data_IF_269015793043
#
_entry.id   IF_269015793043
#
_cell.length_a   1.000
_cell.length_b   1.000
_cell.length_c   1.000
_cell.angle_alpha   90.00
_cell.angle_beta   90.00
_cell.angle_gamma   90.00
#
_symmetry.space_group_name_H-M   'P 1'
#
loop_
_entity.id
_entity.type
_entity.pdbx_description
1 polymer ?
#
# COMPACT_ATOMS: atom_id res chain seq x y z
N UNK A 1 -18.22 19.41 6.07
CA UNK A 1 -18.90 18.47 6.68
C UNK A 1 -17.78 17.16 6.32
N UNK A 2 -17.07 16.48 6.81
CA UNK A 2 -15.73 15.79 6.26
C UNK A 2 -16.71 14.40 6.71
N UNK A 3 -17.11 13.42 6.09
CA UNK A 3 -17.07 11.91 6.47
C UNK A 3 -15.69 11.05 6.88
N UNK A 4 -15.88 10.41 7.95
CA UNK A 4 -14.91 9.58 8.06
C UNK A 4 -15.01 8.35 7.73
N UNK A 5 -13.84 8.19 6.85
CA UNK A 5 -14.17 6.82 5.77
C UNK A 5 -13.45 5.79 6.55
N UNK A 6 -14.38 4.28 6.05
CA UNK A 6 -13.87 2.82 7.18
C UNK A 6 -13.13 2.54 6.54
N UNK A 7 -11.98 1.68 7.33
CA UNK A 7 -11.19 0.93 6.19
C UNK A 7 -11.82 0.16 5.05
N UNK A 8 -12.90 -0.52 5.09
CA UNK A 8 -13.44 -0.82 3.77
C UNK A 8 -13.65 -0.85 2.60
N UNK A 9 -14.32 1.03 2.80
CA UNK A 9 -14.18 1.37 1.79
C UNK A 9 -13.04 1.70 0.80
N UNK A 10 -11.71 1.33 1.48
CA UNK A 10 -10.24 1.41 0.37
C UNK A 10 -10.90 0.32 0.34
N UNK A 11 -10.87 -1.21 0.33
CA UNK A 11 -11.01 -2.16 -0.22
C UNK A 11 -11.51 -2.50 -1.72
N UNK A 12 -12.86 -1.54 -1.24
CA UNK A 12 -13.34 -1.43 -2.40
C UNK A 12 -12.87 -0.33 -3.59
N UNK A 13 -12.50 0.95 -3.39
CA UNK A 13 -11.53 1.43 -3.68
C UNK A 13 -10.46 0.99 -4.63
N UNK A 14 -9.75 0.04 -3.91
CA UNK A 14 -8.86 -0.85 -4.65
C UNK A 14 -8.99 -1.60 -5.74
N UNK A 15 -9.87 -2.16 -5.73
CA UNK A 15 -10.45 -2.83 -6.83
C UNK A 15 -11.09 -2.33 -7.43
N UNK A 16 -11.81 -1.32 -7.41
CA UNK A 16 -12.38 -0.60 -8.79
C UNK A 16 -10.96 0.15 -9.25
N UNK A 17 -9.72 0.52 -8.81
CA UNK A 17 -8.73 0.89 -9.21
C UNK A 17 -8.33 -0.18 -10.31
N UNK A 18 -8.53 -1.51 -9.95
CA UNK A 18 -7.91 -2.40 -10.83
C UNK A 18 -9.14 -2.31 -12.02
N UNK A 19 -9.94 -2.75 -11.90
CA UNK A 19 -11.15 -2.58 -12.55
C UNK A 19 -10.86 -1.74 -13.95
N UNK A 20 -10.85 -0.21 -13.36
CA UNK A 20 -10.91 1.00 -13.94
C UNK A 20 -9.26 1.07 -15.00
N UNK A 21 -8.58 0.13 -14.59
CA UNK A 21 -6.71 0.50 -15.52
C UNK A 21 -6.51 -0.15 -16.55
N UNK A 22 -7.61 -0.46 -17.47
CA UNK A 22 -7.83 -1.72 -18.68
C UNK A 22 -6.41 -2.49 -18.62
N UNK A 23 -5.39 -2.92 -17.74
CA UNK A 23 -4.88 -3.68 -17.41
C UNK A 23 -5.36 -5.33 -17.60
N UNK A 24 -4.08 -6.10 -18.03
CA UNK A 24 -4.85 -7.52 -18.11
C UNK A 24 -4.14 -8.23 -17.03
N UNK A 25 -5.42 -9.03 -16.56
CA UNK A 25 -4.61 -10.03 -15.79
C UNK A 25 -3.60 -10.62 -15.81
N UNK A 26 -2.11 -11.04 -15.19
CA UNK A 26 -0.89 -11.74 -15.31
C UNK A 26 -0.64 -12.57 -14.40
N UNK A 27 -1.04 -12.93 -13.19
CA UNK A 27 -1.08 -14.00 -11.97
C UNK A 27 -2.43 -13.30 -10.91
N UNK A 28 -2.85 -14.68 -10.35
CA UNK A 28 -3.99 -14.38 -9.54
C UNK A 28 -3.93 -15.65 -8.54
N UNK A 29 -4.37 -15.66 -7.19
CA UNK A 29 -4.25 -16.62 -6.55
C UNK A 29 -4.90 -16.43 -5.46
N UNK A 30 -5.36 -17.31 -3.98
CA UNK A 30 -5.91 -16.91 -2.94
C UNK A 30 -5.76 -15.31 -1.81
N UNK A 31 -4.77 -14.90 -2.23
CA UNK A 31 -4.05 -13.88 -1.68
C UNK A 31 -3.70 -12.72 -2.22
N UNK A 32 -3.76 -12.93 -3.58
CA UNK A 32 -3.21 -11.98 -4.42
C UNK A 32 -3.98 -11.60 -6.28
N UNK A 33 -4.27 -10.70 -6.63
CA UNK A 33 -4.24 -10.33 -7.75
C UNK A 33 -3.00 -9.32 -8.68
N UNK A 34 -2.62 -9.58 -9.68
CA UNK A 34 -1.30 -9.20 -10.33
C UNK A 34 -1.87 -8.95 -11.87
N UNK A 35 -2.17 -7.17 -12.06
CA UNK A 35 -2.31 -6.39 -13.55
C UNK A 35 -0.97 -6.10 -13.80
N UNK A 36 -1.03 -6.19 -15.25
CA UNK A 36 -0.13 -5.47 -16.23
C UNK A 36 -0.61 -4.70 -17.40
N UNK A 37 -0.36 -3.19 -17.48
CA UNK A 37 -0.97 -2.45 -18.20
C UNK A 37 0.18 -2.22 -19.30
N UNK A 38 -0.53 -1.90 -20.10
CA UNK A 38 -0.41 -2.19 -21.96
C UNK A 38 1.42 -1.36 -21.80
N UNK A 39 1.83 0.30 -21.17
CA UNK A 39 3.13 0.61 -21.09
C UNK A 39 3.94 0.18 -20.19
N UNK A 40 3.49 -1.72 -19.43
CA UNK A 40 4.77 -1.93 -18.73
C UNK A 40 4.73 -1.83 -17.65
N UNK A 41 3.56 -1.08 -16.57
CA UNK A 41 4.00 -1.16 -15.39
C UNK A 41 3.02 -2.09 -14.60
N UNK A 42 2.88 -2.54 -13.82
CA UNK A 42 2.24 -3.59 -13.18
C UNK A 42 1.58 -3.09 -11.52
N UNK A 43 0.38 -3.60 -11.10
CA UNK A 43 -0.30 -3.09 -9.99
C UNK A 43 -1.54 -4.44 -9.87
N UNK A 44 -1.56 -3.99 -8.30
CA UNK A 44 -2.25 -5.44 -8.00
C UNK A 44 -2.82 -5.04 -5.84
N UNK A 45 -3.56 -6.32 -6.07
CA UNK A 45 -4.00 -5.93 -4.27
C UNK A 45 -3.84 -7.77 -3.89
N UNK A 46 -3.38 -7.09 -2.76
CA UNK A 46 -2.96 -8.73 -1.66
C UNK A 46 -3.36 -8.62 -0.29
N UNK A 47 -4.42 -9.61 -0.24
CA UNK A 47 -4.94 -10.06 1.08
C UNK A 47 -4.51 -11.00 2.18
N UNK A 48 -4.65 -10.69 3.23
CA UNK A 48 -4.66 -11.47 4.41
C UNK A 48 -5.17 -11.58 5.00
N UNK A 49 -6.35 -12.56 4.85
CA UNK A 49 -7.42 -13.18 5.53
C UNK A 49 -7.69 -14.17 6.87
N UNK A 50 -8.20 -13.51 8.40
CA UNK A 50 -8.05 -14.53 9.47
C UNK A 50 -8.70 -15.72 8.98
N UNK A 51 -7.84 -16.67 8.92
CA UNK A 51 -8.42 -18.32 9.22
C UNK A 51 -8.82 -18.46 10.58
N UNK A 52 -10.15 -18.91 11.14
CA UNK A 52 -10.70 -18.67 12.65
C UNK A 52 -9.94 -18.86 13.27
N UNK A 53 -9.51 -17.69 14.46
CA UNK A 53 -8.72 -18.08 15.74
C UNK A 53 -8.49 -19.40 16.21
N UNK A 54 -7.56 -19.64 16.20
CA UNK A 54 -6.76 -21.14 17.22
C UNK A 54 -6.01 -19.96 17.79
N UNK A 55 -6.08 -19.42 18.72
CA UNK A 55 -5.14 -18.58 20.06
C UNK A 55 -3.44 -18.56 19.69
N UNK A 56 -3.25 -18.59 18.28
CA UNK A 56 -1.95 -18.14 18.17
C UNK A 56 -1.63 -17.49 17.09
N UNK A 57 -1.52 -15.74 18.14
CA UNK A 57 -0.56 -14.81 17.11
C UNK A 57 -0.59 -14.34 15.56
N UNK A 58 -0.93 -12.95 15.60
CA UNK A 58 -1.64 -12.67 14.50
C UNK A 58 -0.31 -12.60 13.27
N UNK A 59 -0.71 -14.20 12.26
CA UNK A 59 0.41 -13.87 11.64
C UNK A 59 0.58 -13.17 10.41
N UNK A 60 1.54 -12.54 9.89
CA UNK A 60 1.80 -11.69 8.87
C UNK A 60 2.82 -12.66 7.78
N UNK A 61 1.90 -12.63 6.72
CA UNK A 61 2.25 -12.97 5.82
C UNK A 61 3.17 -12.04 5.00
N UNK A 62 4.21 -12.78 4.03
CA UNK A 62 5.12 -12.30 3.47
C UNK A 62 4.80 -12.80 1.99
N UNK A 63 4.46 -11.87 1.06
CA UNK A 63 4.02 -12.18 -0.28
C UNK A 63 5.91 -12.18 -1.18
N UNK A 64 6.65 -12.53 -1.93
CA UNK A 64 7.67 -12.83 -2.28
C UNK A 64 7.45 -13.00 -4.09
N UNK A 65 7.40 -11.77 -4.79
CA UNK A 65 7.13 -11.89 -6.70
C UNK A 65 8.32 -11.32 -7.47
N UNK A 66 9.02 -11.70 -8.61
CA UNK A 66 9.24 -11.36 -9.00
C UNK A 66 8.63 -10.85 -10.80
N UNK A 67 8.89 -9.84 -10.95
CA UNK A 67 8.68 -9.19 -12.42
C UNK A 67 9.55 -9.14 -13.34
N UNK A 68 9.37 -9.44 -14.84
CA UNK A 68 10.01 -9.05 -15.79
C UNK A 68 10.08 -7.24 -15.85
N UNK A 69 11.57 -7.03 -16.28
CA UNK A 69 11.29 -5.32 -16.05
C UNK A 69 11.91 -5.01 -17.51
N UNK A 70 11.45 -4.08 -18.10
CA UNK A 70 11.65 -3.23 -19.35
C UNK A 70 12.50 -2.24 -19.41
N UNK A 71 12.57 -1.54 -18.13
CA UNK A 71 12.87 -0.59 -17.87
C UNK A 71 14.07 -1.04 -16.08
N UNK A 72 14.98 -0.19 -16.34
CA UNK A 72 16.07 0.13 -15.40
C UNK A 72 15.66 0.17 -13.84
N UNK A 73 15.00 1.10 -13.87
CA UNK A 73 14.66 1.17 -12.29
C UNK A 73 12.68 1.46 -12.12
N UNK A 74 12.56 1.26 -10.91
CA UNK A 74 10.79 1.36 -11.11
C UNK A 74 10.52 2.36 -9.72
N UNK A 75 9.24 2.55 -9.55
CA UNK A 75 9.01 3.22 -8.29
C UNK A 75 8.00 2.07 -7.86
N UNK A 76 8.16 1.17 -6.73
CA UNK A 76 7.37 0.82 -6.29
C UNK A 76 6.48 1.02 -5.13
N UNK A 77 5.17 1.26 -5.42
CA UNK A 77 4.52 2.32 -4.08
C UNK A 77 3.39 0.88 -3.48
N UNK A 78 2.90 1.12 -2.46
CA UNK A 78 2.04 0.63 -1.78
C UNK A 78 1.12 1.52 -0.91
N UNK A 79 -0.18 1.16 -0.92
CA UNK A 79 -0.86 1.49 0.20
C UNK A 79 -1.57 0.42 1.42
N UNK A 80 -1.26 0.67 2.59
CA UNK A 80 -2.04 -0.36 3.57
C UNK A 80 -3.21 -0.10 4.36
N UNK A 81 -3.91 -0.89 4.00
CA UNK A 81 -4.98 -0.77 5.37
C UNK A 81 -4.73 -2.12 6.17
N UNK A 82 -4.83 -2.07 7.41
CA UNK A 82 -5.11 -3.15 8.19
C UNK A 82 -5.14 -2.36 9.50
N UNK A 83 -5.74 -3.14 10.56
CA UNK A 83 -5.82 -3.17 11.92
C UNK A 83 -4.89 -2.33 12.79
N UNK A 84 -3.26 -1.57 12.45
CA UNK A 84 -2.27 -0.80 12.57
C UNK A 84 -2.52 0.52 11.99
N UNK A 85 -2.70 0.55 10.23
CA UNK A 85 -3.42 1.36 9.87
C UNK A 85 -4.36 1.91 9.07
N UNK A 86 -4.97 2.73 8.82
CA UNK A 86 -6.01 3.52 8.21
C UNK A 86 -7.54 2.71 9.30
N UNK A 87 -6.93 2.88 10.37
CA UNK A 87 -7.94 2.36 11.14
C UNK A 87 -8.58 3.74 12.19
N UNK A 88 -9.44 4.49 12.20
CA UNK A 88 -9.81 5.41 12.81
C UNK A 88 -10.96 5.05 13.83
N UNK A 89 -11.13 3.67 14.33
CA UNK A 89 -12.18 3.06 15.17
C UNK A 89 -10.35 2.74 16.30
N UNK A 90 -9.59 2.37 16.09
CA UNK A 90 -8.22 2.27 17.01
C UNK A 90 -8.18 3.41 17.53
N UNK A 91 -7.77 4.73 16.45
CA UNK A 91 -7.90 6.00 17.18
C UNK A 91 -9.00 6.50 18.04
N UNK A 92 -9.98 6.32 17.94
CA UNK A 92 -11.29 7.08 18.40
C UNK A 92 -10.99 5.91 19.90
N UNK A 93 -10.72 4.63 20.09
CA UNK A 93 -10.63 3.37 20.97
C UNK A 93 -9.22 4.35 21.84
N UNK A 94 -8.44 4.11 21.48
CA UNK A 94 -6.90 4.96 22.08
C UNK A 94 -7.43 6.29 22.48
N UNK A 95 -7.94 6.99 22.22
CA UNK A 95 -8.33 8.12 22.93
C UNK A 95 -8.85 8.21 24.03
N UNK A 96 -9.57 6.68 24.66
CA UNK A 96 -10.96 6.79 25.55
C UNK A 96 -11.98 7.18 25.37
N UNK A 97 -12.27 6.70 24.15
CA UNK A 97 -13.73 6.47 23.10
C UNK A 97 -14.75 7.62 23.67
N UNK A 98 -14.43 8.77 23.72
CA UNK A 98 -15.19 10.21 23.63
C UNK A 98 -16.58 10.71 23.21
N UNK A 99 -17.46 10.60 23.58
CA UNK A 99 -18.71 10.85 23.04
C UNK A 99 -19.40 12.14 22.92
N UNK A 100 -17.82 13.30 23.06
CA UNK A 100 -18.21 14.24 22.05
C UNK A 100 -16.71 14.91 21.32
N UNK A 101 -16.57 14.82 20.10
CA UNK A 101 -14.87 15.05 19.58
C UNK A 101 -14.95 16.64 19.43
N UNK A 102 -13.39 16.64 19.82
CA UNK A 102 -13.14 18.05 19.93
C UNK A 102 -12.62 18.39 18.24
N UNK A 103 -12.85 19.56 17.81
CA UNK A 103 -11.97 19.27 16.77
C UNK A 103 -10.91 19.19 15.58
N UNK A 104 -9.92 18.66 17.21
CA UNK A 104 -8.48 18.01 16.81
C UNK A 104 -8.65 16.48 16.65
N UNK A 105 -9.68 15.63 17.51
CA UNK A 105 -9.69 14.92 17.53
C UNK A 105 -10.30 14.28 16.68
N UNK A 106 -11.57 15.16 16.09
CA UNK A 106 -11.81 14.81 14.87
C UNK A 106 -11.15 14.87 13.67
N UNK A 107 -10.26 15.55 13.50
CA UNK A 107 -8.74 16.07 12.46
C UNK A 107 -8.18 14.39 12.44
N UNK A 108 -7.57 14.21 13.82
CA UNK A 108 -6.84 13.07 13.88
C UNK A 108 -7.86 11.62 13.22
N UNK A 109 -8.85 11.51 13.90
CA UNK A 109 -9.55 10.47 13.17
C UNK A 109 -9.73 10.10 11.48
N UNK A 110 -9.85 11.14 11.04
CA UNK A 110 -10.06 12.22 9.69
C UNK A 110 -8.40 11.25 8.95
N UNK A 111 -7.59 11.79 9.82
CA UNK A 111 -6.25 11.38 9.21
C UNK A 111 -5.98 9.82 9.41
N UNK A 112 -6.35 9.60 10.47
CA UNK A 112 -6.01 8.09 10.15
C UNK A 112 -7.37 7.35 9.70
N UNK A 113 -8.26 7.40 9.05
CA UNK A 113 -8.76 7.18 8.14
C UNK A 113 -8.69 6.79 6.32
N UNK A 114 -6.92 7.22 6.14
CA UNK A 114 -6.55 7.09 5.28
C UNK A 114 -5.31 5.97 4.82
N UNK A 115 -5.26 5.21 4.10
CA UNK A 115 -4.32 3.98 3.72
C UNK A 115 -2.93 4.73 4.08
N UNK A 116 -2.40 3.78 4.54
CA UNK A 116 -0.36 4.18 4.44
C UNK A 116 0.00 3.92 3.17
N UNK A 117 1.05 5.19 3.22
CA UNK A 117 1.67 5.44 1.86
C UNK A 117 2.51 4.70 1.76
N UNK A 118 3.43 4.18 1.28
CA UNK A 118 4.90 4.12 1.14
C UNK A 118 5.60 3.66 -0.59
N UNK A 119 6.37 4.33 -0.53
CA UNK A 119 7.16 4.15 -1.93
C UNK A 119 8.70 3.47 -1.73
N UNK A 120 9.19 2.73 -2.67
CA UNK A 120 10.70 2.35 -2.47
C UNK A 120 11.36 2.24 -4.24
N UNK A 121 12.56 2.84 -3.81
CA UNK A 121 12.77 2.49 -5.70
C UNK A 121 13.89 1.70 -5.81
N UNK A 122 13.15 0.99 -6.74
CA UNK A 122 13.97 -0.94 -7.21
C UNK A 122 14.58 -0.69 -8.28
N UNK A 123 15.46 -1.21 -8.72
CA UNK A 123 16.52 -1.28 -9.63
C UNK A 123 15.95 -2.96 -10.02
N UNK A 124 16.20 -3.06 -11.55
CA UNK A 124 16.36 -4.01 -12.41
C UNK A 124 17.65 -5.00 -11.66
N UNK A 125 17.55 -6.32 -12.02
CA UNK A 125 18.76 -7.40 -11.35
C UNK A 125 18.06 -7.90 -12.61
N UNK A 126 19.28 -8.37 -13.78
CA UNK A 126 19.25 -9.67 -14.27
C UNK A 126 17.79 -9.68 -15.57
N UNK A 127 17.14 -8.29 -15.94
CA UNK A 127 16.13 -8.44 -16.37
C UNK A 127 14.51 -8.81 -15.56
N UNK A 128 15.25 -8.73 -14.09
CA UNK A 128 13.91 -8.91 -13.35
C UNK A 128 14.03 -7.71 -12.25
N UNK A 129 12.86 -7.25 -11.77
CA UNK A 129 12.13 -7.17 -10.47
C UNK A 129 11.89 -7.59 -9.10
N UNK A 130 12.73 -7.82 -7.92
CA UNK A 130 12.03 -8.47 -6.57
C UNK A 130 11.51 -7.65 -6.25
N UNK A 131 10.52 -8.37 -5.85
CA UNK A 131 9.31 -7.76 -4.55
C UNK A 131 9.19 -8.07 -3.34
N UNK A 132 8.95 -7.30 -2.17
CA UNK A 132 8.83 -8.21 -0.89
C UNK A 132 7.57 -7.39 -0.52
N UNK A 133 6.46 -7.73 -0.17
CA UNK A 133 5.09 -7.60 0.20
C UNK A 133 4.60 -8.20 1.65
N UNK A 134 4.79 -7.62 2.69
CA UNK A 134 4.13 -7.59 3.85
C UNK A 134 3.04 -7.10 4.16
N UNK A 135 1.89 -8.40 4.10
CA UNK A 135 0.67 -8.19 4.61
C UNK A 135 -0.12 -8.55 5.71
N UNK A 136 0.09 -7.85 6.66
CA UNK A 136 -0.48 -8.08 7.78
C UNK A 136 -2.04 -9.06 8.11
N UNK A 137 -1.98 -9.35 9.02
CA UNK A 137 -3.36 -10.18 9.05
C UNK A 137 -4.95 -9.19 8.92
N UNK A 138 -5.76 -9.91 8.66
CA UNK A 138 -6.95 -9.01 7.97
C UNK A 138 -6.69 -7.28 7.41
N UNK A 139 -5.50 -8.08 6.96
CA UNK A 139 -4.45 -6.57 5.81
C UNK A 139 -5.21 -6.64 4.65
N UNK A 140 -5.19 -5.68 3.81
CA UNK A 140 -4.97 -5.70 2.69
C UNK A 140 -4.16 -4.25 2.06
N UNK A 141 -3.31 -4.92 0.78
CA UNK A 141 -2.38 -3.71 0.22
C UNK A 141 -2.81 -3.66 -1.11
N UNK A 142 -2.56 -2.15 -1.95
CA UNK A 142 -2.69 -2.53 -2.77
C UNK A 142 -1.19 -1.66 -3.40
N UNK A 143 -1.12 -1.81 -4.26
CA UNK A 143 0.15 -1.80 -4.58
C UNK A 143 0.50 -1.64 -6.82
N UNK A 144 1.38 -1.03 -6.69
CA UNK A 144 1.77 -0.71 -7.95
C UNK A 144 3.27 -0.54 -8.12
N UNK A 145 3.82 -1.21 -9.35
CA UNK A 145 5.40 -0.84 -10.13
C UNK A 145 5.38 0.18 -10.85
N UNK A 146 5.46 0.65 -11.49
CA UNK A 146 5.81 2.10 -12.30
C UNK A 146 7.31 2.18 -12.82
N UNK A 147 7.11 2.10 -14.12
CA UNK A 147 8.52 2.66 -14.56
C UNK A 147 9.12 3.90 -14.02
N UNK A 148 9.95 3.49 -13.63
CA UNK A 148 10.47 4.94 -13.43
C UNK A 148 11.49 5.71 -14.44
N UNK A 149 11.34 7.60 -14.75
CA UNK A 149 11.91 7.98 -15.31
C UNK A 149 12.87 8.73 -14.79
N UNK A 150 14.28 8.40 -14.76
CA UNK A 150 15.21 9.36 -14.05
C UNK A 150 15.56 10.60 -14.36
N UNK A 151 15.20 11.48 -13.82
CA UNK A 151 15.11 13.03 -14.22
C UNK A 151 16.79 13.50 -14.42
N UNK A 152 17.38 13.38 -15.64
CA UNK A 152 18.73 13.91 -15.50
C UNK A 152 19.18 15.26 -15.00
N UNK A 153 18.42 16.28 -14.90
CA UNK A 153 18.76 17.41 -14.72
C UNK A 153 17.91 17.40 -13.32
N UNK A 154 18.86 17.02 -12.49
CA UNK A 154 18.73 17.10 -10.49
C UNK A 154 19.04 18.18 -10.25
N UNK A 155 18.00 19.41 -10.25
CA UNK A 155 17.99 20.60 -9.92
C UNK A 155 17.98 20.53 -8.47
N UNK A 156 17.76 19.71 -7.72
CA UNK A 156 17.42 19.23 -6.19
C UNK A 156 18.16 17.90 -6.00
N UNK A 157 19.25 18.23 -4.83
CA UNK A 157 19.90 17.04 -4.22
C UNK A 157 19.10 16.33 -3.23
N UNK A 158 18.40 15.47 -3.09
CA UNK A 158 17.41 14.55 -2.18
C UNK A 158 17.86 14.17 -1.21
N UNK A 159 19.38 13.34 -1.60
CA UNK A 159 20.49 13.13 -0.49
C UNK A 159 21.12 13.94 0.55
N UNK A 160 21.07 15.22 -0.46
CA UNK A 160 21.88 16.05 0.66
C UNK A 160 20.34 16.38 1.44
N UNK A 161 19.08 16.41 1.38
CA UNK A 161 18.18 16.80 2.22
C UNK A 161 17.55 16.57 2.60
N UNK A 162 17.41 14.98 2.44
CA UNK A 162 16.87 13.65 3.48
C UNK A 162 18.32 13.18 4.70
N UNK A 163 19.32 13.19 3.76
CA UNK A 163 20.69 12.59 4.63
C UNK A 163 21.19 13.74 5.17
N UNK A 164 20.53 14.39 5.83
CA UNK A 164 21.18 15.41 7.15
C UNK A 164 21.81 15.11 8.32
N UNK A 165 22.32 14.24 7.84
CA UNK A 165 23.94 13.92 9.19
C UNK A 165 24.36 15.30 9.69
N UNK A 166 23.72 15.57 10.85
CA UNK A 166 24.42 16.63 11.82
C UNK A 166 26.10 16.38 11.94
#
# INVERSE_FOLDING_TARGET
>A
NGCITKPTFWTFAFYKKLEESEANCVYKDDNIVVLKRANGDYLGVAWNIARKSTEQGKEKMLLEFTFPAEQEEYCFLTKTVDEETCNPLKVWHDMGEPANLSEEQTKLIRESSRPFVKTERKKQEDGNIGVELPVNENGVVYFELNAGKVNPDRGYDYDRVVSLKA
#
